data_IF_430367280369
#
_entry.id   IF_430367280369
#
_cell.length_a   1.000
_cell.length_b   1.000
_cell.length_c   1.000
_cell.angle_alpha   90.00
_cell.angle_beta   90.00
_cell.angle_gamma   90.00
#
_symmetry.space_group_name_H-M   'P 1'
#
loop_
_entity.id
_entity.type
_entity.pdbx_description
1 polymer ?
#
# COMPACT_ATOMS: atom_id res chain seq x y z
N UNK A 1 27.71 -94.04 82.89
CA UNK A 1 26.07 -94.03 82.29
C UNK A 1 25.64 -92.86 83.20
N UNK A 2 26.34 -92.56 85.16
CA UNK A 2 25.83 -90.97 85.60
C UNK A 2 26.63 -89.92 85.06
N UNK A 3 27.91 -89.59 84.96
CA UNK A 3 28.55 -88.73 84.46
C UNK A 3 28.09 -88.51 83.21
N UNK A 4 26.95 -88.69 81.96
CA UNK A 4 26.37 -88.88 80.67
C UNK A 4 25.12 -88.06 81.31
N UNK A 5 24.56 -88.15 82.15
CA UNK A 5 23.43 -87.92 82.81
C UNK A 5 23.58 -86.70 83.23
N UNK A 6 24.60 -86.36 84.10
CA UNK A 6 25.09 -85.01 84.71
C UNK A 6 25.21 -84.09 83.62
N UNK A 7 26.44 -84.46 82.64
CA UNK A 7 26.68 -83.63 81.49
C UNK A 7 25.48 -82.97 80.53
N UNK A 8 24.21 -84.07 80.77
CA UNK A 8 23.58 -83.47 79.59
C UNK A 8 22.49 -82.66 80.76
N UNK A 9 22.12 -82.52 82.31
CA UNK A 9 21.49 -82.17 82.64
C UNK A 9 22.57 -80.48 82.68
N UNK A 10 23.53 -81.04 83.19
CA UNK A 10 24.28 -79.20 83.10
C UNK A 10 24.16 -78.41 81.59
N UNK A 11 24.51 -79.11 80.32
CA UNK A 11 23.96 -78.72 79.30
C UNK A 11 22.95 -77.85 79.15
N UNK A 12 21.96 -78.75 79.80
CA UNK A 12 20.43 -77.99 79.84
C UNK A 12 19.99 -77.15 80.82
N UNK A 13 20.37 -77.16 81.61
CA UNK A 13 20.78 -75.90 82.58
C UNK A 13 21.36 -74.39 81.90
N UNK A 14 22.21 -74.91 81.32
CA UNK A 14 23.15 -74.06 80.33
C UNK A 14 22.29 -73.13 79.19
N UNK A 15 21.77 -74.05 78.41
CA UNK A 15 20.59 -73.87 77.32
C UNK A 15 19.52 -72.83 78.32
N UNK A 16 18.92 -73.12 79.56
CA UNK A 16 18.11 -72.55 79.29
C UNK A 16 18.57 -71.70 80.47
N UNK A 17 19.47 -71.17 81.13
CA UNK A 17 20.39 -70.00 81.16
C UNK A 17 20.35 -68.80 80.07
N UNK A 18 21.06 -69.12 78.58
CA UNK A 18 21.45 -69.06 77.65
C UNK A 18 19.82 -68.33 77.08
N UNK A 19 18.81 -68.96 77.01
CA UNK A 19 17.56 -68.74 76.42
C UNK A 19 16.98 -67.55 77.11
N UNK A 20 17.14 -67.51 79.04
CA UNK A 20 16.65 -66.39 79.51
C UNK A 20 17.56 -65.15 79.65
N UNK A 21 18.97 -65.32 79.21
CA UNK A 21 19.57 -64.42 79.14
C UNK A 21 19.12 -63.65 77.22
N UNK A 22 18.77 -64.37 76.24
CA UNK A 22 18.63 -64.25 75.26
C UNK A 22 17.32 -63.36 75.06
N UNK A 23 16.14 -63.81 75.66
CA UNK A 23 14.93 -63.77 76.41
C UNK A 23 14.97 -61.95 76.83
N UNK A 24 16.35 -61.77 78.03
CA UNK A 24 16.46 -60.65 78.76
C UNK A 24 16.79 -59.56 77.72
N UNK A 25 17.55 -59.92 76.57
CA UNK A 25 18.26 -59.36 76.21
C UNK A 25 16.90 -58.53 74.84
N UNK A 26 16.69 -59.63 74.62
CA UNK A 26 15.56 -59.35 73.62
C UNK A 26 14.63 -58.47 74.05
N UNK A 27 14.34 -58.54 75.22
CA UNK A 27 13.62 -57.61 75.90
C UNK A 27 13.60 -56.14 76.49
N UNK A 28 15.27 -56.29 76.45
CA UNK A 28 15.64 -54.89 76.57
C UNK A 28 15.93 -54.06 75.24
N UNK A 29 16.11 -54.90 74.30
CA UNK A 29 16.06 -54.52 73.10
C UNK A 29 14.95 -53.77 72.43
N UNK A 30 13.71 -54.52 72.67
CA UNK A 30 12.40 -54.13 72.14
C UNK A 30 11.68 -52.67 73.27
N UNK A 31 12.38 -52.75 74.27
CA UNK A 31 12.21 -51.63 75.13
C UNK A 31 12.83 -50.42 74.75
N UNK A 32 14.27 -50.24 74.53
CA UNK A 32 15.50 -49.23 73.78
C UNK A 32 14.29 -48.98 72.42
N UNK A 33 13.84 -49.93 71.92
CA UNK A 33 13.38 -49.70 70.27
C UNK A 33 11.73 -48.84 70.42
N UNK A 34 11.20 -49.58 71.54
CA UNK A 34 9.70 -48.65 71.87
C UNK A 34 9.78 -47.64 72.04
N UNK A 35 11.41 -47.01 72.86
CA UNK A 35 11.56 -45.63 73.40
C UNK A 35 11.76 -44.80 72.79
N UNK A 36 12.76 -45.56 71.74
CA UNK A 36 13.42 -44.57 70.00
C UNK A 36 12.01 -44.33 69.86
N UNK A 37 11.07 -45.07 69.46
CA UNK A 37 10.19 -44.88 68.61
C UNK A 37 9.31 -43.80 69.09
N UNK A 38 9.05 -43.85 70.42
CA UNK A 38 8.07 -42.85 71.33
C UNK A 38 8.63 -41.42 71.44
N UNK A 39 10.29 -41.33 71.03
CA UNK A 39 11.24 -40.10 71.50
C UNK A 39 10.94 -39.56 69.90
N UNK A 40 10.83 -40.36 68.85
CA UNK A 40 10.41 -39.77 67.47
C UNK A 40 9.10 -39.53 67.44
N UNK A 41 8.21 -40.23 67.61
CA UNK A 41 7.13 -40.07 67.65
C UNK A 41 6.54 -38.27 67.94
N UNK A 42 7.43 -38.08 69.60
CA UNK A 42 7.25 -37.17 70.38
C UNK A 42 8.03 -35.72 69.14
N UNK A 43 8.84 -36.30 68.93
CA UNK A 43 9.55 -34.88 67.81
C UNK A 43 8.99 -34.76 66.84
N UNK A 44 8.09 -35.80 65.82
CA UNK A 44 7.58 -35.99 65.09
C UNK A 44 6.28 -34.59 65.46
N UNK A 45 5.60 -34.94 66.61
CA UNK A 45 4.47 -34.12 66.90
C UNK A 45 5.35 -32.45 67.42
N UNK A 46 6.33 -32.15 67.83
CA UNK A 46 6.62 -30.82 67.97
C UNK A 46 6.71 -30.69 66.76
N UNK A 47 7.82 -31.26 65.63
CA UNK A 47 8.01 -30.87 64.52
C UNK A 47 6.29 -30.08 63.90
N UNK A 48 5.20 -30.77 63.63
CA UNK A 48 4.13 -30.24 63.71
C UNK A 48 3.81 -29.55 64.29
N UNK A 49 3.67 -29.11 65.18
CA UNK A 49 2.77 -28.65 66.14
C UNK A 49 3.64 -27.12 66.68
N UNK A 50 5.03 -26.86 66.71
CA UNK A 50 5.99 -26.11 66.52
C UNK A 50 6.06 -24.62 65.31
N UNK A 51 5.70 -23.28 65.85
CA UNK A 51 5.51 -22.74 64.78
C UNK A 51 6.84 -22.19 64.33
N UNK A 52 7.64 -22.12 65.00
CA UNK A 52 9.56 -21.66 64.91
C UNK A 52 9.88 -23.05 63.67
N UNK A 53 9.70 -24.24 63.93
CA UNK A 53 10.20 -25.37 62.94
C UNK A 53 9.60 -25.30 61.58
N UNK A 54 8.51 -24.78 61.62
CA UNK A 54 7.09 -24.54 60.32
C UNK A 54 7.76 -23.73 59.48
N UNK A 55 8.00 -22.40 60.37
CA UNK A 55 9.19 -21.26 59.77
C UNK A 55 10.13 -21.44 59.39
N UNK A 56 10.68 -22.51 59.68
CA UNK A 56 12.00 -22.60 59.11
C UNK A 56 11.93 -22.85 58.10
N UNK A 57 10.90 -24.46 57.74
CA UNK A 57 10.87 -25.11 57.21
C UNK A 57 10.42 -24.42 55.83
N UNK A 58 9.28 -23.77 56.01
CA UNK A 58 9.02 -22.57 55.00
C UNK A 58 9.93 -21.62 54.74
N UNK A 59 10.83 -21.30 54.91
CA UNK A 59 12.22 -20.78 54.77
C UNK A 59 13.16 -21.30 54.07
N UNK A 60 13.25 -22.75 54.33
CA UNK A 60 13.96 -23.50 53.41
C UNK A 60 13.44 -23.88 52.07
N UNK A 61 12.21 -23.96 52.31
CA UNK A 61 11.83 -24.38 51.07
C UNK A 61 11.69 -22.85 49.95
N UNK A 62 11.22 -21.89 50.51
CA UNK A 62 11.69 -20.83 49.74
C UNK A 62 12.81 -20.53 49.26
N UNK A 63 13.95 -21.25 49.67
CA UNK A 63 15.26 -21.21 49.62
C UNK A 63 15.76 -22.06 48.40
N UNK A 64 15.06 -23.18 48.65
CA UNK A 64 15.31 -24.09 47.23
C UNK A 64 14.61 -23.39 46.17
N UNK A 65 13.45 -23.12 46.10
CA UNK A 65 12.58 -22.58 45.07
C UNK A 65 13.42 -21.31 44.72
N UNK A 66 13.62 -20.21 45.22
CA UNK A 66 15.02 -19.44 44.67
C UNK A 66 16.04 -19.68 44.20
N UNK A 67 16.70 -20.80 44.78
CA UNK A 67 17.67 -21.37 43.78
C UNK A 67 17.82 -22.21 42.35
N UNK A 68 16.42 -22.81 42.29
CA UNK A 68 15.68 -23.00 41.25
C UNK A 68 15.30 -21.93 40.12
N UNK A 69 15.05 -21.00 40.79
CA UNK A 69 14.37 -19.79 40.35
C UNK A 69 15.74 -19.29 39.53
N UNK A 70 16.80 -19.16 40.23
CA UNK A 70 18.45 -18.46 39.82
C UNK A 70 18.87 -19.52 38.64
N UNK A 71 18.49 -20.88 38.86
CA UNK A 71 18.98 -21.84 37.64
C UNK A 71 18.48 -21.54 36.60
N UNK A 72 16.69 -21.47 36.55
CA UNK A 72 16.14 -20.88 35.60
C UNK A 72 16.23 -19.74 34.95
N UNK A 73 17.11 -18.92 35.26
CA UNK A 73 17.01 -17.98 35.12
C UNK A 73 18.58 -17.72 34.00
N UNK A 74 19.35 -18.54 34.63
CA UNK A 74 20.86 -18.70 34.14
C UNK A 74 20.41 -19.37 32.64
N UNK A 75 19.79 -20.63 32.77
CA UNK A 75 19.26 -21.63 31.73
C UNK A 75 18.87 -20.46 30.27
N UNK A 76 17.59 -19.55 30.98
CA UNK A 76 16.89 -18.69 29.86
C UNK A 76 18.24 -17.91 29.32
N UNK A 77 18.94 -17.28 30.05
CA UNK A 77 19.67 -16.40 29.43
C UNK A 77 20.95 -17.18 28.46
N UNK A 78 20.90 -18.28 28.80
CA UNK A 78 22.39 -19.23 27.75
C UNK A 78 21.49 -19.37 26.88
N UNK A 79 20.08 -19.87 26.95
CA UNK A 79 19.19 -20.09 25.75
C UNK A 79 18.90 -18.70 25.04
N UNK A 80 18.87 -17.24 25.41
CA UNK A 80 18.88 -16.19 24.97
C UNK A 80 20.26 -16.22 23.94
N UNK A 81 21.63 -15.90 24.39
CA UNK A 81 22.33 -16.09 24.03
C UNK A 81 22.74 -16.78 22.53
N UNK A 82 22.49 -17.81 23.06
CA UNK A 82 22.57 -18.84 21.78
C UNK A 82 21.51 -18.71 20.36
N UNK A 83 19.89 -18.33 20.51
CA UNK A 83 19.30 -17.60 19.83
C UNK A 83 20.30 -16.70 19.04
N UNK A 84 21.15 -15.11 19.79
CA UNK A 84 21.16 -14.30 19.52
C UNK A 84 22.16 -14.82 18.22
N UNK A 85 23.61 -15.74 18.63
CA UNK A 85 24.30 -16.15 18.01
C UNK A 85 23.92 -16.72 16.83
N UNK A 86 22.31 -17.65 17.16
CA UNK A 86 21.68 -18.17 15.83
C UNK A 86 21.08 -16.85 14.59
N UNK A 87 20.48 -16.06 14.98
CA UNK A 87 19.89 -14.93 14.52
C UNK A 87 21.24 -13.89 13.34
N UNK A 88 22.61 -13.73 14.77
CA UNK A 88 23.46 -13.51 14.13
C UNK A 88 24.32 -13.78 12.24
N UNK A 89 23.76 -15.30 12.28
CA UNK A 89 24.75 -15.79 11.65
C UNK A 89 23.76 -15.97 10.58
N UNK A 90 22.28 -16.18 10.91
CA UNK A 90 21.47 -16.03 9.57
C UNK A 90 21.03 -14.27 9.26
N UNK A 91 21.65 -13.69 9.70
CA UNK A 91 21.48 -12.33 9.30
C UNK A 91 23.31 -12.15 8.37
N UNK A 92 24.37 -12.77 8.85
CA UNK A 92 24.92 -12.60 7.88
C UNK A 92 25.04 -13.90 6.69
N UNK A 93 24.29 -14.40 6.79
CA UNK A 93 23.97 -15.38 5.11
C UNK A 93 23.12 -14.92 4.52
N UNK A 94 21.85 -14.10 5.26
CA UNK A 94 21.06 -13.38 4.14
C UNK A 94 21.57 -12.38 3.63
N UNK A 95 22.65 -11.56 4.60
CA UNK A 95 23.32 -10.18 3.70
C UNK A 95 24.12 -10.72 3.00
N UNK A 96 24.42 -11.81 2.85
CA UNK A 96 25.79 -12.45 1.60
C UNK A 96 24.78 -12.97 0.78
N UNK A 97 23.70 -13.78 0.58
CA UNK A 97 22.40 -13.40 -0.73
C UNK A 97 22.36 -12.55 -0.89
N UNK A 98 21.95 -11.60 -0.39
CA UNK A 98 21.12 -9.80 -0.54
C UNK A 98 22.80 -9.48 -1.39
N UNK A 99 23.77 -9.31 -1.15
CA UNK A 99 25.34 -8.78 -1.99
C UNK A 99 25.12 -9.58 -3.15
N UNK A 100 24.94 -11.03 -2.95
CA UNK A 100 25.26 -12.04 -4.28
C UNK A 100 23.53 -11.52 -5.26
N UNK A 101 22.48 -11.20 -4.80
CA UNK A 101 21.82 -10.59 -5.83
C UNK A 101 21.95 -9.41 -6.12
N UNK A 102 22.13 -8.18 -5.65
CA UNK A 102 22.67 -7.09 -5.99
C UNK A 102 23.85 -7.36 -7.17
N UNK A 103 24.63 -7.58 -6.79
CA UNK A 103 25.88 -8.23 -7.74
C UNK A 103 25.34 -8.66 -8.95
N UNK A 104 23.90 -9.98 -8.96
CA UNK A 104 23.54 -10.28 -10.51
C UNK A 104 23.14 -9.64 -11.16
N UNK A 105 21.50 -8.60 -10.34
CA UNK A 105 21.33 -7.16 -10.51
C UNK A 105 22.17 -6.81 -11.65
N UNK A 106 23.49 -5.81 -10.54
CA UNK A 106 23.88 -5.48 -11.32
C UNK A 106 24.58 -5.70 -12.68
N UNK A 107 25.35 -7.09 -12.88
CA UNK A 107 25.73 -7.38 -13.96
C UNK A 107 24.64 -7.44 -15.27
N UNK A 108 23.33 -7.37 -14.85
CA UNK A 108 22.39 -7.84 -15.66
C UNK A 108 21.99 -6.02 -16.21
N UNK A 109 22.28 -5.13 -15.87
CA UNK A 109 22.14 -3.85 -16.00
C UNK A 109 23.07 -3.51 -16.94
N UNK A 110 24.15 -3.53 -16.64
CA UNK A 110 26.02 -3.88 -17.77
C UNK A 110 25.44 -4.64 -18.79
N UNK A 111 24.92 -5.92 -19.08
CA UNK A 111 24.36 -6.48 -20.15
C UNK A 111 23.82 -6.18 -21.04
N UNK A 112 22.33 -5.45 -20.11
CA UNK A 112 21.41 -4.68 -21.00
C UNK A 112 21.99 -3.28 -21.73
N UNK A 113 22.83 -2.38 -20.55
CA UNK A 113 23.35 -1.06 -20.86
C UNK A 113 24.59 -1.44 -22.28
N UNK A 114 25.51 -2.67 -22.02
CA UNK A 114 26.06 -3.54 -23.40
C UNK A 114 25.03 -3.52 -25.16
N UNK A 115 23.89 -4.56 -24.65
CA UNK A 115 23.03 -4.19 -25.91
C UNK A 115 22.49 -3.17 -26.76
N UNK A 116 22.19 -2.17 -25.58
CA UNK A 116 21.47 -0.75 -25.88
C UNK A 116 22.68 0.18 -26.30
N UNK A 117 23.79 0.11 -25.70
CA UNK A 117 24.77 0.33 -27.15
C UNK A 117 25.21 -0.28 -28.18
N UNK A 118 25.37 -1.42 -28.46
CA UNK A 118 25.41 -2.62 -29.59
C UNK A 118 24.18 -1.97 -30.92
N UNK A 119 23.01 -2.05 -30.28
CA UNK A 119 22.08 -1.53 -31.19
C UNK A 119 21.98 -0.04 -31.27
N UNK A 120 22.54 1.30 -30.07
CA UNK A 120 22.78 2.20 -30.72
C UNK A 120 23.79 2.83 -31.82
N UNK A 121 25.04 1.64 -31.95
CA UNK A 121 26.00 1.59 -33.12
C UNK A 121 25.01 0.48 -34.22
N UNK A 122 23.75 -0.26 -34.43
CA UNK A 122 23.56 -1.14 -35.41
C UNK A 122 22.18 0.19 -36.25
N UNK A 123 21.70 1.44 -34.99
CA UNK A 123 21.11 2.24 -35.70
C UNK A 123 21.87 3.24 -36.22
N UNK A 124 23.02 3.49 -35.99
CA UNK A 124 23.98 4.71 -36.28
C UNK A 124 24.68 4.31 -37.79
N UNK A 125 24.60 3.05 -37.71
CA UNK A 125 25.13 2.01 -39.23
C UNK A 125 24.27 2.23 -40.24
N UNK A 126 22.73 2.28 -39.75
CA UNK A 126 21.37 2.40 -40.47
C UNK A 126 21.29 3.88 -40.93
N UNK A 127 21.80 4.74 -40.24
CA UNK A 127 21.50 6.01 -40.58
C UNK A 127 22.58 6.22 -41.86
N UNK A 128 24.20 5.82 -41.26
CA UNK A 128 25.22 6.19 -42.18
C UNK A 128 24.71 5.29 -43.58
N UNK A 129 24.51 4.44 -43.94
CA UNK A 129 23.97 3.57 -44.88
C UNK A 129 22.91 4.33 -45.96
N UNK A 130 21.45 4.50 -45.04
CA UNK A 130 21.04 5.55 -45.57
C UNK A 130 20.96 6.99 -46.43
N UNK A 131 22.77 7.52 -45.69
CA UNK A 131 22.84 8.89 -46.03
C UNK A 131 23.97 8.27 -47.12
N UNK A 132 24.79 7.36 -47.16
CA UNK A 132 24.94 7.19 -48.32
C UNK A 132 24.17 6.86 -49.40
N UNK A 133 23.44 6.12 -49.38
CA UNK A 133 22.36 6.00 -50.62
C UNK A 133 21.70 7.45 -50.87
N UNK A 134 21.19 8.26 -50.19
CA UNK A 134 20.98 9.40 -50.27
C UNK A 134 22.24 10.44 -51.32
N UNK A 135 23.63 10.36 -50.80
CA UNK A 135 24.40 11.04 -51.52
C UNK A 135 24.76 9.83 -53.35
N UNK A 136 24.74 8.43 -53.04
CA UNK A 136 24.51 7.92 -54.23
C UNK A 136 23.36 8.45 -55.32
N UNK A 137 22.06 8.34 -54.90
CA UNK A 137 20.81 8.73 -55.64
C UNK A 137 20.94 10.33 -56.15
N UNK A 138 21.72 11.20 -55.14
CA UNK A 138 22.13 12.43 -55.88
C UNK A 138 22.88 12.50 -56.86
N UNK A 139 23.79 11.67 -57.01
CA UNK A 139 24.62 11.71 -57.66
C UNK A 139 24.59 10.88 -58.89
N UNK A 140 23.43 10.22 -59.21
CA UNK A 140 22.57 9.43 -59.98
C UNK A 140 22.14 11.03 -60.71
N UNK A 141 21.03 11.25 -60.19
CA UNK A 141 20.38 12.58 -60.33
C UNK A 141 21.62 13.45 -61.13
N UNK A 142 21.89 13.86 -60.88
CA UNK A 142 23.14 15.13 -61.31
C UNK A 142 23.76 14.53 -62.65
N UNK A 143 24.22 13.16 -62.56
CA UNK A 143 24.22 12.19 -64.23
C UNK A 143 23.22 12.02 -64.90
N UNK A 144 21.90 12.23 -64.54
CA UNK A 144 20.95 12.38 -65.60
C UNK A 144 20.30 13.48 -65.81
N UNK A 145 20.77 14.71 -64.99
CA UNK A 145 20.58 15.85 -65.44
C UNK A 145 21.45 16.62 -66.22
N UNK A 146 22.17 16.48 -66.09
CA UNK A 146 23.61 16.02 -66.88
C UNK A 146 22.98 15.74 -68.65
N UNK A 147 22.61 14.70 -68.66
CA UNK A 147 22.34 13.35 -69.78
C UNK A 147 20.93 14.67 -70.21
N UNK A 148 19.97 14.69 -69.37
CA UNK A 148 19.07 15.63 -69.77
C UNK A 148 19.44 16.79 -70.40
N UNK A 149 20.13 17.85 -69.69
CA UNK A 149 20.64 19.15 -70.40
C UNK A 149 21.31 18.72 -71.59
N UNK A 150 22.39 17.99 -72.01
CA UNK A 150 22.34 17.22 -73.41
C UNK A 150 21.42 17.38 -74.16
N UNK A 151 20.34 16.27 -73.72
CA UNK A 151 19.19 15.95 -74.65
C UNK A 151 18.62 17.43 -74.59
N UNK A 152 18.53 18.36 -74.42
CA UNK A 152 17.49 19.94 -74.48
C UNK A 152 18.57 20.84 -75.21
N UNK A 153 20.10 20.44 -75.00
CA UNK A 153 20.72 21.34 -76.18
C UNK A 153 20.78 20.40 -77.22
N UNK A 154 20.60 19.51 -77.76
CA UNK A 154 20.48 18.43 -78.87
C UNK A 154 19.35 18.94 -79.39
N UNK A 155 17.88 19.37 -79.06
CA UNK A 155 16.53 19.28 -79.28
C UNK A 155 16.71 20.69 -79.80
N UNK A 156 17.38 21.68 -79.03
CA UNK A 156 17.42 23.13 -79.43
C UNK A 156 18.38 23.02 -80.94
N UNK A 157 19.60 22.23 -80.84
CA UNK A 157 20.17 22.44 -82.16
C UNK A 157 19.45 22.07 -83.32
N UNK A 158 18.86 20.77 -83.12
CA UNK A 158 17.92 20.16 -84.16
C UNK A 158 16.85 20.98 -84.42
N UNK A 159 15.98 21.93 -83.53
CA UNK A 159 15.04 22.84 -83.80
C UNK A 159 16.00 24.14 -84.33
N UNK A 160 16.77 24.08 -84.12
CA UNK A 160 17.71 25.38 -85.13
C UNK A 160 18.30 25.31 -86.53
N UNK A 161 18.60 23.80 -86.79
CA UNK A 161 18.85 23.47 -88.12
C UNK A 161 17.34 22.98 -88.69
N UNK A 162 16.35 22.82 -87.85
CA UNK A 162 14.92 22.71 -88.75
C UNK A 162 14.31 24.31 -89.26
N UNK A 163 14.72 25.27 -87.96
CA UNK A 163 14.62 26.70 -88.43
C UNK A 163 15.25 27.21 -89.82
N UNK A 164 16.54 26.91 -89.70
CA UNK A 164 17.50 27.62 -91.31
C UNK A 164 16.90 26.67 -92.72
N UNK A 165 16.64 25.18 -92.42
CA UNK A 165 16.09 24.46 -93.53
C UNK A 165 14.66 24.97 -93.72
N UNK A 166 13.95 25.28 -93.22
CA UNK A 166 12.78 26.00 -93.51
C UNK A 166 13.03 27.31 -94.22
N UNK A 167 13.95 28.14 -93.19
CA UNK A 167 14.02 29.21 -93.77
C UNK A 167 14.59 29.11 -95.61
N UNK A 168 15.38 28.42 -95.22
CA UNK A 168 15.99 27.77 -97.14
C UNK A 168 14.85 27.56 -97.46
N UNK A 169 14.26 26.65 -97.32
CA UNK A 169 13.25 26.43 -98.13
C UNK A 169 12.13 27.44 -98.95
N UNK A 170 11.81 28.45 -97.51
CA UNK A 170 11.10 29.73 -97.88
C UNK A 170 11.86 30.36 -98.99
N UNK A 171 12.86 30.72 -98.85
CA UNK A 171 13.74 31.42 -99.72
C UNK A 171 13.92 30.61 -100.76
N UNK A 172 14.57 29.71 -101.30
CA UNK A 172 14.24 28.60 -103.08
C UNK A 172 12.56 29.07 -103.29
N UNK A 173 11.65 28.61 -102.63
CA UNK A 173 10.35 29.14 -103.04
C UNK A 173 9.95 30.64 -103.66
N UNK A 174 10.55 31.44 -102.77
CA UNK A 174 10.32 32.90 -103.07
C UNK A 174 11.49 33.14 -104.20
N UNK A 175 12.62 32.13 -104.79
CA UNK A 175 12.80 32.80 -105.66
C UNK A 175 12.49 32.07 -106.83
N UNK A 176 11.89 31.00 -107.08
CA UNK A 176 10.70 30.18 -107.57
C UNK A 176 9.53 31.53 -108.07
N UNK A 177 9.46 32.20 -107.28
CA UNK A 177 8.52 32.80 -107.70
C UNK A 177 8.41 34.31 -107.82
N UNK A 178 9.51 34.77 -107.69
CA UNK A 178 9.78 35.86 -108.79
C UNK A 178 10.36 35.42 -110.04
N UNK A 179 10.83 34.36 -110.03
CA UNK A 179 11.29 33.66 -111.80
C UNK A 179 10.19 33.80 -112.46
N UNK A 180 9.10 33.28 -111.57
CA UNK A 180 7.70 32.65 -112.62
C UNK A 180 7.41 34.28 -112.79
N UNK A 181 6.75 35.17 -111.77
CA UNK A 181 6.26 36.19 -111.55
C UNK A 181 7.27 36.91 -112.99
N UNK A 182 8.54 36.99 -113.00
CA UNK A 182 9.07 37.65 -114.09
C UNK A 182 8.91 37.42 -115.78
N UNK A 183 8.87 35.83 -115.33
CA UNK A 183 8.22 35.26 -116.96
C UNK A 183 6.83 35.23 -117.33
N UNK A 184 6.16 35.24 -115.84
CA UNK A 184 4.97 35.60 -116.54
C UNK A 184 4.45 37.24 -116.80
N UNK A 185 5.29 38.02 -116.14
CA UNK A 185 5.06 39.74 -116.72
C UNK A 185 5.45 39.48 -118.17
N UNK A 186 6.90 39.01 -118.60
CA UNK A 186 7.49 38.72 -120.05
C UNK A 186 6.06 37.98 -120.86
N UNK A 187 5.60 37.01 -120.32
CA UNK A 187 3.85 36.92 -120.94
C UNK A 187 2.95 37.63 -121.19
N UNK A 188 3.05 37.96 -120.56
CA UNK A 188 1.57 39.52 -120.60
C UNK A 188 2.31 40.61 -121.14
N UNK A 189 3.15 41.17 -121.48
CA UNK A 189 3.86 41.82 -122.32
C UNK A 189 3.75 41.36 -123.22
N UNK A 190 3.94 40.14 -124.16
CA UNK A 190 4.14 39.42 -125.46
C UNK A 190 2.34 39.23 -125.52
N UNK A 191 1.16 38.86 -125.00
CA UNK A 191 0.26 38.77 -124.97
C UNK A 191 -0.78 40.23 -124.90
N UNK A 192 -0.06 41.55 -124.71
CA UNK A 192 -0.49 42.41 -124.49
C UNK A 192 -0.02 42.87 -125.91
N UNK A 193 0.91 42.81 -126.42
CA UNK A 193 1.04 43.00 -127.85
C UNK A 193 0.55 42.33 -129.05
N UNK A 194 0.33 40.88 -128.79
CA UNK A 194 -1.29 40.37 -129.62
C UNK A 194 -2.48 41.34 -129.56
N UNK A 195 -2.67 41.48 -128.06
CA UNK A 195 -4.01 41.73 -127.98
C UNK A 195 -4.58 43.06 -128.21
N UNK A 196 -3.45 44.04 -129.01
CA UNK A 196 -3.04 45.27 -129.15
C UNK A 196 -3.47 45.47 -130.49
N UNK A 197 -2.32 44.07 -131.47
CA UNK A 197 -2.94 44.10 -132.83
C UNK A 197 -4.20 43.17 -132.86
N UNK A 198 -5.11 42.43 -132.25
CA UNK A 198 -5.80 42.05 -132.23
C UNK A 198 -7.13 43.10 -132.16
N UNK A 199 -6.75 44.18 -130.89
CA UNK A 199 -7.57 45.18 -130.93
C UNK A 199 -7.81 46.21 -132.08
N UNK A 200 -6.79 46.80 -132.67
CA UNK A 200 -6.52 47.44 -133.80
C UNK A 200 -7.82 46.91 -134.62
N UNK A 201 -7.77 45.61 -134.87
CA UNK A 201 -8.83 45.31 -136.12
C UNK A 201 -10.13 45.07 -135.18
N UNK A 202 -10.26 44.91 -133.77
CA UNK A 202 -11.73 45.29 -133.64
C UNK A 202 -12.17 46.72 -133.36
N UNK A 203 -11.44 47.73 -133.12
CA UNK A 203 -11.81 48.91 -133.46
C UNK A 203 -12.50 49.12 -134.88
N UNK A 204 -11.85 48.83 -136.21
CA UNK A 204 -11.85 49.00 -137.27
C UNK A 204 -13.51 48.68 -137.41
N UNK A 205 -13.76 47.45 -136.59
CA UNK A 205 -15.56 46.50 -136.71
C UNK A 205 -16.18 47.66 -135.94
N UNK A 206 -15.60 48.15 -134.66
CA UNK A 206 -16.63 48.89 -133.90
C UNK A 206 -17.55 50.11 -134.24
N UNK A 207 -16.62 50.89 -134.86
CA UNK A 207 -16.89 51.80 -135.84
C UNK A 207 -17.92 51.94 -137.16
N UNK A 208 -17.80 50.68 -137.49
CA UNK A 208 -19.09 50.24 -138.71
C UNK A 208 -20.43 49.87 -137.96
N UNK A 209 -20.31 49.67 -136.50
CA UNK A 209 -21.36 48.70 -135.42
C UNK A 209 -22.31 49.86 -134.53
N UNK A 210 -21.34 50.58 -134.21
CA UNK A 210 -22.01 52.14 -133.49
C UNK A 210 -22.95 52.86 -134.54
N UNK A 211 -22.78 53.27 -136.06
CA UNK A 211 -23.69 53.79 -137.16
C UNK A 211 -24.91 52.78 -137.57
N UNK A 212 -24.91 51.19 -136.44
CA UNK A 212 -26.47 50.81 -136.78
C UNK A 212 -26.95 50.78 -135.15
N UNK A 213 -26.41 50.96 -134.25
CA UNK A 213 -26.80 51.43 -133.01
C UNK A 213 -27.68 52.08 -132.36
N UNK A 214 -27.14 53.11 -133.24
CA UNK A 214 -27.91 54.74 -132.98
C UNK A 214 -28.87 55.02 -133.52
N UNK A 215 -29.07 54.33 -134.75
CA UNK A 215 -30.55 53.91 -135.10
C UNK A 215 -31.71 53.19 -134.04
N UNK A 216 -30.78 52.21 -133.52
CA UNK A 216 -31.97 51.29 -132.63
C UNK A 216 -32.79 51.80 -131.00
N UNK A 217 -31.79 53.06 -130.51
CA UNK A 217 -32.17 53.70 -129.57
C UNK A 217 -33.31 54.38 -129.50
N UNK A 218 -33.22 54.88 -130.50
CA UNK A 218 -34.59 55.80 -130.34
C UNK A 218 -35.85 55.12 -130.11
N UNK A 219 -35.75 53.92 -130.71
CA UNK A 219 -37.07 53.45 -130.37
C UNK A 219 -37.23 52.67 -129.14
N UNK A 220 -36.28 52.67 -128.14
CA UNK A 220 -36.07 51.70 -126.55
C UNK A 220 -37.30 52.54 -125.81
N UNK A 221 -36.89 54.22 -125.76
CA UNK A 221 -37.25 55.44 -124.48
C UNK A 221 -38.62 55.03 -124.65
N UNK A 222 -39.66 54.85 -125.82
CA UNK A 222 -40.64 54.93 -125.58
C UNK A 222 -41.81 53.69 -124.82
N UNK A 223 -40.92 52.83 -124.42
CA UNK A 223 -41.28 51.39 -123.43
C UNK A 223 -41.33 51.60 -121.96
N UNK A 224 -39.85 52.25 -121.76
CA UNK A 224 -39.89 52.26 -119.95
C UNK A 224 -40.43 53.12 -119.26
N UNK A 225 -41.51 53.98 -119.59
CA UNK A 225 -42.65 54.64 -119.58
C UNK A 225 -43.69 53.87 -118.54
N UNK A 226 -44.16 52.42 -119.35
CA UNK A 226 -45.06 51.95 -118.71
C UNK A 226 -45.10 50.76 -117.58
N UNK A 227 -43.91 51.16 -117.28
CA UNK A 227 -43.19 49.60 -115.97
C UNK A 227 -43.28 50.55 -114.56
N UNK A 228 -42.95 51.54 -114.79
CA UNK A 228 -42.47 51.70 -113.21
C UNK A 228 -44.26 51.94 -112.18
N UNK A 229 -45.63 51.62 -112.92
CA UNK A 229 -46.51 51.62 -112.00
C UNK A 229 -47.02 50.21 -111.16
N UNK A 230 -46.18 49.26 -111.55
CA UNK A 230 -46.63 47.98 -110.59
C UNK A 230 -45.92 47.96 -109.37
N UNK A 231 -44.78 48.73 -109.26
CA UNK A 231 -43.43 47.88 -108.01
C UNK A 231 -44.41 48.37 -106.59
N UNK A 232 -45.20 49.67 -106.63
CA UNK A 232 -45.72 50.31 -105.59
C UNK A 232 -46.47 49.25 -104.45
N UNK A 233 -46.98 48.39 -105.13
CA UNK A 233 -48.41 47.91 -104.22
C UNK A 233 -48.10 46.97 -103.26
N UNK A 234 -46.44 46.48 -103.73
CA UNK A 234 -46.24 44.78 -102.69
C UNK A 234 -45.51 45.63 -101.77
N UNK A 235 -44.91 47.10 -101.74
CA UNK A 235 -44.51 47.15 -100.32
C UNK A 235 -45.42 47.38 -98.53
N UNK A 236 -46.72 46.80 -98.72
CA UNK A 236 -47.54 47.40 -98.02
C UNK A 236 -48.13 46.12 -97.19
N UNK A 237 -47.94 44.91 -97.51
CA UNK A 237 -48.71 43.74 -96.85
C UNK A 237 -47.51 43.02 -96.26
N UNK A 238 -46.56 43.62 -95.92
CA UNK A 238 -45.31 43.02 -95.21
C UNK A 238 -45.72 43.18 -93.45
N UNK A 239 -45.69 44.53 -93.64
CA UNK A 239 -45.21 45.21 -91.93
C UNK A 239 -46.54 44.78 -90.95
N UNK A 240 -47.91 44.28 -91.46
CA UNK A 240 -48.59 43.74 -90.46
C UNK A 240 -48.99 42.63 -89.60
N UNK A 241 -47.78 41.61 -90.23
CA UNK A 241 -47.52 40.63 -89.76
C UNK A 241 -46.41 40.12 -88.30
N UNK A 242 -45.79 41.02 -88.26
CA UNK A 242 -44.59 41.19 -87.02
C UNK A 242 -45.31 41.57 -86.02
N UNK A 243 -46.22 42.66 -85.67
CA UNK A 243 -46.69 42.56 -84.41
C UNK A 243 -47.32 42.06 -83.60
N UNK A 244 -47.80 41.00 -84.33
CA UNK A 244 -48.78 39.83 -83.35
C UNK A 244 -48.25 39.02 -82.41
N UNK A 245 -46.42 38.88 -83.06
CA UNK A 245 -45.89 37.72 -81.88
C UNK A 245 -44.74 38.21 -80.89
N UNK A 246 -45.19 40.02 -80.37
CA UNK A 246 -44.52 40.16 -79.19
C UNK A 246 -45.10 40.04 -77.62
N UNK A 247 -46.52 39.42 -78.48
CA UNK A 247 -47.73 39.79 -77.01
C UNK A 247 -47.20 38.61 -76.22
N UNK A 248 -47.25 37.12 -76.67
CA UNK A 248 -47.28 36.15 -76.14
C UNK A 248 -46.05 35.83 -75.20
N UNK A 249 -44.70 36.65 -75.12
CA UNK A 249 -43.71 36.28 -74.10
C UNK A 249 -44.05 36.83 -72.44
N UNK A 250 -44.92 38.03 -72.75
CA UNK A 250 -45.00 38.91 -71.28
C UNK A 250 -45.51 37.54 -70.13
N UNK A 251 -46.51 36.85 -70.43
CA UNK A 251 -47.16 36.38 -69.79
C UNK A 251 -45.90 35.01 -68.76
N UNK A 252 -45.52 34.38 -69.42
CA UNK A 252 -44.41 33.48 -68.90
C UNK A 252 -43.52 33.84 -67.91
N UNK A 253 -43.39 35.33 -67.19
CA UNK A 253 -42.13 35.68 -66.14
C UNK A 253 -42.71 35.94 -64.95
N UNK A 254 -44.26 36.28 -64.81
CA UNK A 254 -44.60 36.36 -63.66
C UNK A 254 -44.71 35.03 -62.87
N UNK A 255 -44.99 33.84 -63.57
CA UNK A 255 -45.71 32.89 -62.46
C UNK A 255 -44.27 31.96 -62.09
N UNK A 256 -42.96 32.46 -62.47
CA UNK A 256 -41.73 31.64 -61.73
C UNK A 256 -41.37 32.43 -60.14
N UNK A 257 -42.03 33.75 -59.89
CA UNK A 257 -41.03 34.48 -58.77
C UNK A 257 -41.88 34.21 -56.89
N UNK A 258 -43.51 33.80 -57.33
CA UNK A 258 -44.10 33.25 -56.42
C UNK A 258 -43.70 31.51 -55.31
N UNK A 259 -43.02 30.66 -55.83
CA UNK A 259 -42.66 29.61 -55.84
C UNK A 259 -41.77 29.51 -54.70
N UNK A 260 -40.70 30.66 -54.82
CA UNK A 260 -39.40 30.86 -53.37
C UNK A 260 -39.96 31.74 -51.99
N UNK A 261 -40.80 31.91 -51.94
CA UNK A 261 -41.38 32.69 -51.25
C UNK A 261 -41.96 32.06 -49.55
N UNK A 262 -42.04 30.96 -50.08
CA UNK A 262 -42.66 29.76 -48.67
C UNK A 262 -41.71 29.43 -48.47
N UNK A 263 -40.80 29.20 -48.84
CA UNK A 263 -39.48 28.20 -48.23
C UNK A 263 -38.63 28.76 -47.36
N UNK A 264 -38.15 29.94 -46.70
CA UNK A 264 -37.62 30.66 -46.23
C UNK A 264 -38.31 30.88 -44.80
N UNK A 265 -39.72 30.61 -44.54
CA UNK A 265 -40.36 31.06 -43.58
C UNK A 265 -40.21 29.89 -42.35
N UNK A 266 -39.31 28.48 -43.18
CA UNK A 266 -39.85 27.80 -41.68
C UNK A 266 -38.56 27.41 -41.25
N UNK A 267 -37.30 28.09 -41.90
CA UNK A 267 -36.23 27.72 -41.04
C UNK A 267 -35.65 28.87 -39.67
N UNK A 268 -36.38 29.67 -39.53
CA UNK A 268 -35.87 31.00 -38.69
C UNK A 268 -36.69 30.11 -37.20
N UNK A 269 -37.82 29.54 -36.97
CA UNK A 269 -37.98 28.81 -36.08
C UNK A 269 -37.71 28.13 -35.06
N UNK A 270 -36.87 27.17 -35.45
CA UNK A 270 -36.25 26.26 -34.98
C UNK A 270 -34.64 26.43 -34.19
N UNK A 271 -34.18 27.65 -34.47
CA UNK A 271 -32.37 27.82 -33.85
C UNK A 271 -32.60 28.88 -32.24
N UNK A 272 -33.88 29.48 -32.17
CA UNK A 272 -33.92 30.45 -31.23
C UNK A 272 -34.35 29.44 -29.69
N UNK A 273 -34.58 28.66 -29.91
CA UNK A 273 -35.56 27.89 -28.43
C UNK A 273 -34.55 27.16 -27.72
N UNK A 274 -33.25 26.59 -28.41
CA UNK A 274 -32.17 25.51 -27.74
C UNK A 274 -31.18 26.00 -27.47
N UNK A 275 -31.04 27.51 -27.19
CA UNK A 275 -29.37 27.87 -27.09
C UNK A 275 -29.88 29.18 -25.40
N UNK A 276 -30.81 28.73 -24.66
CA UNK A 276 -30.72 30.06 -23.78
C UNK A 276 -31.37 29.46 -22.16
N UNK A 277 -31.97 28.29 -22.56
CA UNK A 277 -32.98 27.88 -21.04
C UNK A 277 -32.08 26.87 -20.04
N UNK A 278 -30.83 26.06 -20.10
CA UNK A 278 -30.95 25.10 -18.73
C UNK A 278 -29.11 25.22 -19.04
N UNK A 279 -28.42 26.48 -19.01
CA UNK A 279 -27.12 26.58 -18.68
C UNK A 279 -26.87 27.54 -17.73
N UNK A 280 -27.78 27.64 -16.94
CA UNK A 280 -28.01 28.63 -15.53
C UNK A 280 -28.61 28.11 -14.26
N UNK A 281 -29.41 26.66 -14.11
CA UNK A 281 -29.95 26.85 -12.98
C UNK A 281 -29.76 25.80 -12.07
N UNK A 282 -28.82 24.49 -12.78
CA UNK A 282 -27.66 23.78 -12.07
C UNK A 282 -26.87 24.10 -11.32
N UNK A 283 -25.98 25.55 -11.29
CA UNK A 283 -24.96 25.63 -10.59
C UNK A 283 -24.99 26.63 -9.61
N UNK A 284 -26.72 26.30 -9.20
CA UNK A 284 -27.43 26.94 -7.97
C UNK A 284 -27.61 26.16 -7.10
N UNK A 285 -27.53 25.03 -7.08
CA UNK A 285 -28.34 23.89 -6.24
C UNK A 285 -26.74 23.55 -5.14
N UNK A 286 -25.68 24.31 -5.53
CA UNK A 286 -24.35 23.37 -4.97
C UNK A 286 -24.58 24.84 -3.59
N UNK A 287 -24.84 25.53 -3.74
CA UNK A 287 -24.90 26.14 -2.10
C UNK A 287 -25.85 25.98 -0.87
N UNK A 288 -26.96 24.84 -1.37
CA UNK A 288 -27.49 24.46 0.05
C UNK A 288 -26.72 23.08 0.81
N UNK A 289 -25.52 23.10 0.19
CA UNK A 289 -24.39 21.82 0.72
C UNK A 289 -24.24 22.56 2.14
N UNK A 290 -24.29 23.72 2.53
CA UNK A 290 -23.67 24.48 4.05
C UNK A 290 -25.30 24.85 5.28
N UNK A 291 -26.43 24.64 4.74
CA UNK A 291 -27.14 24.76 5.90
C UNK A 291 -27.81 23.64 6.88
N UNK A 292 -27.98 22.27 6.49
CA UNK A 292 -27.87 20.83 6.70
C UNK A 292 -26.29 20.20 7.87
N UNK A 293 -25.53 21.14 7.68
CA UNK A 293 -24.13 21.10 8.31
C UNK A 293 -24.41 21.55 9.72
N UNK A 294 -25.17 22.78 9.64
CA UNK A 294 -25.56 23.26 11.32
C UNK A 294 -26.69 22.61 12.16
N UNK A 295 -27.13 21.52 11.55
CA UNK A 295 -27.99 20.70 12.80
C UNK A 295 -27.23 19.69 13.50
N UNK A 296 -25.93 20.01 12.98
CA UNK A 296 -25.33 18.94 13.93
C UNK A 296 -24.49 19.55 15.49
N UNK A 297 -25.72 19.87 15.91
CA UNK A 297 -25.41 20.58 17.19
C UNK A 297 -26.67 20.43 18.52
N UNK A 298 -28.06 19.97 18.16
CA UNK A 298 -29.35 19.95 18.80
C UNK A 298 -29.74 18.55 18.95
N UNK A 299 -28.99 17.52 18.73
CA UNK A 299 -28.95 16.52 19.27
C UNK A 299 -28.08 15.62 20.46
N UNK A 300 -26.91 16.77 20.89
CA UNK A 300 -26.12 16.63 22.02
C UNK A 300 -26.87 16.87 22.80
N UNK A 301 -28.34 17.45 23.20
CA UNK A 301 -29.14 17.80 24.31
C UNK A 301 -30.47 16.42 24.73
N UNK A 302 -30.14 15.50 23.68
CA UNK A 302 -30.60 14.42 24.42
C UNK A 302 -29.87 13.17 25.18
N UNK A 303 -28.67 13.44 25.31
CA UNK A 303 -27.73 12.58 26.07
C UNK A 303 -28.11 13.14 27.80
N UNK A 304 -28.88 14.14 27.68
CA UNK A 304 -29.46 14.93 28.81
C UNK A 304 -30.62 14.33 29.96
N UNK A 305 -31.34 13.44 28.71
CA UNK A 305 -32.39 12.53 29.52
C UNK A 305 -31.92 11.15 30.37
N UNK A 306 -31.16 10.43 29.53
CA UNK A 306 -30.83 9.17 30.55
C UNK A 306 -29.60 9.47 31.92
N UNK A 307 -29.38 10.63 32.19
CA UNK A 307 -29.10 10.62 33.86
C UNK A 307 -29.98 10.77 34.75
N UNK A 308 -31.25 10.70 34.04
CA UNK A 308 -32.57 10.13 35.00
C UNK A 308 -32.54 9.23 35.42
N UNK A 309 -31.97 8.15 35.06
CA UNK A 309 -32.10 6.48 35.28
C UNK A 309 -31.23 6.44 36.73
N UNK A 310 -30.12 7.25 36.74
CA UNK A 310 -29.52 6.54 37.86
C UNK A 310 -29.59 7.18 39.15
N UNK A 311 -30.45 8.12 39.73
CA UNK A 311 -31.03 8.62 41.02
C UNK A 311 -31.39 7.78 41.93
N UNK A 312 -32.50 6.54 41.37
CA UNK A 312 -33.54 6.05 42.03
C UNK A 312 -32.59 4.78 42.96
N UNK A 313 -31.19 4.75 42.21
CA UNK A 313 -30.88 3.31 43.28
C UNK A 313 -30.00 3.95 44.48
N UNK A 314 -30.32 5.15 45.11
CA UNK A 314 -29.00 5.62 46.25
C UNK A 314 -30.49 6.24 47.39
N UNK A 315 -31.88 5.86 47.39
CA UNK A 315 -32.74 6.08 48.32
C UNK A 315 -33.11 4.61 49.07
N UNK A 316 -32.48 3.25 48.58
CA UNK A 316 -33.02 2.24 48.99
C UNK A 316 -32.28 1.63 50.70
N UNK A 317 -30.84 2.18 50.40
CA UNK A 317 -30.47 1.89 51.72
C UNK A 317 -30.33 2.35 53.23
N UNK A 318 -30.77 3.59 53.07
CA UNK A 318 -30.48 4.27 54.79
C UNK A 318 -31.87 4.80 55.66
N UNK A 319 -32.54 3.69 54.89
CA UNK A 319 -34.05 3.37 55.58
C UNK A 319 -33.96 2.30 56.94
N UNK A 320 -32.55 1.60 56.83
CA UNK A 320 -33.34 0.81 57.71
C UNK A 320 -32.12 -0.19 58.54
N UNK A 321 -31.58 1.24 59.37
CA UNK A 321 -30.47 1.11 60.22
C UNK A 321 -30.94 1.26 61.16
N UNK A 322 -31.92 2.72 61.63
CA UNK A 322 -31.91 3.50 62.35
C UNK A 322 -32.21 3.51 63.95
N UNK A 323 -33.65 2.74 64.71
CA UNK A 323 -34.40 3.20 65.43
C UNK A 323 -35.39 2.42 66.38
N UNK A 324 -34.72 0.68 65.68
CA UNK A 324 -36.00 -0.35 66.88
C UNK A 324 -35.05 -1.45 67.53
N UNK A 325 -33.64 -1.00 67.88
CA UNK A 325 -33.19 -2.13 68.85
C UNK A 325 -32.07 -1.69 69.67
N UNK A 326 -32.34 -0.74 70.51
CA UNK A 326 -31.51 0.37 71.35
C UNK A 326 -32.70 -0.16 72.98
N UNK A 327 -33.58 -0.25 72.85
CA UNK A 327 -34.59 -0.69 74.08
C UNK A 327 -34.79 -2.04 75.00
N UNK A 328 -34.03 -2.62 74.39
CA UNK A 328 -33.79 -4.39 74.42
C UNK A 328 -32.74 -4.62 75.51
N UNK A 329 -31.70 -3.57 75.71
CA UNK A 329 -30.56 -4.13 76.23
C UNK A 329 -30.74 -3.80 77.75
N UNK A 330 -31.37 -2.83 78.51
CA UNK A 330 -31.47 -2.20 79.92
C UNK A 330 -31.53 -2.96 80.99
N UNK A 331 -33.29 -3.78 80.57
CA UNK A 331 -33.44 -4.46 81.12
C UNK A 331 -32.89 -5.64 81.67
N UNK A 332 -31.64 -6.29 80.80
CA UNK A 332 -30.75 -7.54 81.17
C UNK A 332 -29.58 -6.94 82.33
N UNK A 333 -29.35 -6.00 82.26
CA UNK A 333 -28.45 -5.34 82.80
C UNK A 333 -28.12 -4.96 84.39
N UNK A 334 -29.98 -5.24 85.35
CA UNK A 334 -30.05 -4.87 86.63
C UNK A 334 -29.95 -6.23 87.04
N UNK A 335 -30.55 -7.66 86.94
CA UNK A 335 -30.42 -8.54 87.37
C UNK A 335 -28.93 -9.37 87.25
N UNK A 336 -28.61 -8.95 86.05
CA UNK A 336 -27.36 -9.54 86.50
C UNK A 336 -26.21 -9.14 87.57
N UNK A 337 -26.63 -7.47 87.97
CA UNK A 337 -25.46 -6.74 88.81
C UNK A 337 -25.66 -7.44 90.23
N UNK A 338 -27.00 -8.07 90.64
CA UNK A 338 -26.87 -8.92 92.12
C UNK A 338 -26.40 -10.09 92.08
N UNK A 339 -26.71 -11.06 91.46
CA UNK A 339 -25.88 -12.18 91.18
C UNK A 339 -23.72 -11.78 91.04
N UNK A 340 -23.54 -10.87 90.65
CA UNK A 340 -22.63 -11.03 90.71
C UNK A 340 -21.47 -10.55 91.33
N UNK A 341 -21.97 -10.38 92.77
CA UNK A 341 -21.46 -9.66 94.12
C UNK A 341 -21.79 -10.91 95.13
N UNK A 342 -22.68 -12.10 94.62
CA UNK A 342 -22.35 -13.38 95.38
C UNK A 342 -21.04 -13.71 94.70
N UNK A 343 -21.50 -13.94 93.76
CA UNK A 343 -19.78 -14.63 93.10
C UNK A 343 -18.99 -14.13 93.36
N UNK A 344 -18.64 -12.62 93.88
CA UNK A 344 -17.10 -11.96 93.80
C UNK A 344 -16.12 -12.89 95.41
N UNK A 345 -17.10 -13.47 96.09
CA UNK A 345 -16.35 -13.65 97.39
C UNK A 345 -16.33 -15.06 97.52
N UNK A 346 -17.34 -15.50 96.83
CA UNK A 346 -16.75 -17.20 96.73
C UNK A 346 -15.60 -17.48 95.56
N UNK A 347 -15.61 -16.46 94.59
CA UNK A 347 -14.61 -16.52 93.90
C UNK A 347 -13.00 -16.07 94.56
N UNK A 348 -12.92 -14.94 95.67
CA UNK A 348 -11.91 -14.68 96.41
C UNK A 348 -11.35 -16.12 97.30
N UNK A 349 -12.30 -16.55 97.25
CA UNK A 349 -11.72 -18.34 98.24
C UNK A 349 -11.22 -19.34 97.34
N UNK A 350 -11.87 -19.39 95.76
CA UNK A 350 -11.31 -20.10 94.85
C UNK A 350 -10.32 -20.03 94.18
N UNK A 351 -10.42 -18.12 94.36
CA UNK A 351 -8.86 -17.66 93.57
C UNK A 351 -7.36 -18.11 94.35
N UNK A 352 -7.61 -18.19 95.66
CA UNK A 352 -6.17 -18.32 96.35
C UNK A 352 -5.99 -19.91 96.11
N UNK A 353 -7.06 -20.96 96.33
CA UNK A 353 -6.75 -22.30 95.78
C UNK A 353 -6.41 -22.38 94.38
N UNK A 354 -7.11 -21.84 93.65
CA UNK A 354 -6.52 -21.52 92.23
C UNK A 354 -5.44 -21.22 92.25
N UNK A 355 -5.20 -19.92 92.70
CA UNK A 355 -3.65 -19.60 92.43
C UNK A 355 -2.71 -20.79 92.72
N UNK A 356 -2.79 -21.11 93.69
CA UNK A 356 -1.75 -22.26 94.31
C UNK A 356 -1.45 -23.64 93.29
N UNK A 357 -2.83 -23.69 92.99
CA UNK A 357 -2.62 -25.20 91.73
C UNK A 357 -2.39 -24.30 90.44
N UNK A 358 -2.48 -23.30 90.20
CA UNK A 358 -1.97 -22.33 88.90
C UNK A 358 -0.59 -22.18 89.34
N UNK A 359 0.42 -21.64 90.39
CA UNK A 359 1.71 -21.88 90.41
C UNK A 359 2.28 -22.88 90.53
N UNK A 360 1.86 -24.38 90.66
CA UNK A 360 2.30 -25.55 90.45
C UNK A 360 2.23 -26.11 89.00
N UNK A 361 1.02 -25.85 88.67
CA UNK A 361 0.20 -26.14 87.18
C UNK A 361 1.90 -25.27 86.32
N UNK A 362 1.83 -24.08 86.40
CA UNK A 362 2.61 -23.41 85.48
C UNK A 362 4.11 -23.51 85.96
N UNK A 363 4.91 -24.34 87.20
CA UNK A 363 5.55 -24.75 87.20
C UNK A 363 5.91 -25.92 86.45
N UNK A 364 5.07 -26.46 86.28
CA UNK A 364 5.21 -28.11 85.83
C UNK A 364 5.20 -27.97 84.14
N UNK A 365 4.35 -26.97 83.41
CA UNK A 365 4.45 -26.28 82.74
C UNK A 365 5.69 -25.47 81.94
N UNK A 366 6.04 -24.51 82.83
CA UNK A 366 7.83 -24.16 82.95
C UNK A 366 8.79 -25.17 82.43
N UNK A 367 8.43 -26.10 82.97
CA UNK A 367 9.68 -27.10 82.90
C UNK A 367 9.13 -27.99 81.57
N UNK A 368 7.97 -28.29 81.18
CA UNK A 368 7.58 -29.08 80.26
C UNK A 368 7.87 -28.42 78.72
N UNK A 369 7.46 -26.85 79.20
CA UNK A 369 7.98 -25.85 77.72
C UNK A 369 9.65 -25.69 77.60
N UNK A 370 10.40 -25.78 78.86
CA UNK A 370 11.69 -25.63 78.64
C UNK A 370 12.25 -27.14 77.87
N UNK A 371 11.73 -27.84 78.52
CA UNK A 371 12.16 -29.49 77.65
C UNK A 371 11.70 -29.40 76.17
N UNK A 372 10.83 -28.97 76.05
CA UNK A 372 9.58 -28.86 74.55
C UNK A 372 10.85 -27.87 73.68
N UNK A 373 11.09 -26.34 74.49
CA UNK A 373 12.27 -25.56 73.67
C UNK A 373 13.32 -26.69 73.19
N UNK A 374 13.93 -27.41 74.12
CA UNK A 374 15.27 -27.67 73.78
C UNK A 374 14.90 -28.54 72.73
N UNK A 375 14.23 -29.69 73.06
CA UNK A 375 13.42 -30.55 71.57
C UNK A 375 13.67 -29.33 70.34
N UNK A 376 13.05 -28.25 70.59
CA UNK A 376 13.06 -27.08 69.17
C UNK A 376 14.47 -27.17 68.78
N UNK A 377 15.29 -26.42 69.80
CA UNK A 377 16.26 -26.17 69.19
C UNK A 377 17.26 -27.36 68.48
N UNK A 378 17.12 -28.35 69.21
CA UNK A 378 17.97 -29.78 68.84
C UNK A 378 17.17 -30.11 66.94
N UNK A 379 15.95 -30.05 67.35
CA UNK A 379 15.37 -29.94 65.80
C UNK A 379 16.09 -29.27 65.05
N UNK A 380 16.13 -27.97 64.97
CA UNK A 380 16.56 -26.75 64.55
C UNK A 380 17.93 -26.68 63.82
N UNK A 381 18.44 -27.06 64.72
CA UNK A 381 20.22 -27.60 64.52
C UNK A 381 19.83 -28.71 63.29
N UNK A 382 19.49 -29.63 63.57
CA UNK A 382 19.23 -30.54 62.49
C UNK A 382 19.00 -30.33 61.26
N UNK A 383 17.22 -29.98 60.72
CA UNK A 383 17.24 -28.87 60.09
C UNK A 383 18.33 -28.02 59.31
N UNK A 384 18.61 -27.43 60.31
CA UNK A 384 19.93 -26.60 59.37
C UNK A 384 21.28 -27.31 58.67
N UNK A 385 21.48 -28.16 59.43
CA UNK A 385 22.57 -29.20 59.25
C UNK A 385 22.33 -29.78 57.95
N UNK A 386 21.10 -30.23 57.88
CA UNK A 386 20.64 -31.28 56.58
C UNK A 386 20.50 -30.31 55.40
N UNK A 387 20.41 -29.40 55.75
CA UNK A 387 19.47 -28.07 54.30
C UNK A 387 20.55 -27.13 54.09
N UNK A 388 21.37 -26.70 55.29
CA UNK A 388 22.62 -25.64 54.60
C UNK A 388 22.94 -26.05 53.56
N UNK A 389 23.82 -26.86 53.94
CA UNK A 389 24.91 -27.27 52.79
C UNK A 389 24.24 -27.14 50.98
N UNK A 390 23.30 -27.64 51.31
CA UNK A 390 22.41 -27.85 49.83
C UNK A 390 22.00 -25.77 49.12
N UNK A 391 21.77 -25.45 50.12
CA UNK A 391 21.46 -23.57 50.22
C UNK A 391 22.12 -22.82 50.06
N UNK A 392 23.69 -23.48 50.21
CA UNK A 392 24.92 -22.82 50.49
C UNK A 392 24.36 -20.84 49.59
N UNK A 393 24.73 -19.73 50.17
CA UNK A 393 24.42 -18.61 48.76
C UNK A 393 22.85 -18.12 48.70
N UNK A 394 22.57 -18.86 49.33
CA UNK A 394 20.36 -19.27 49.18
C UNK A 394 19.57 -19.26 50.47
N UNK A 395 20.57 -19.42 51.40
CA UNK A 395 19.99 -19.13 52.79
C UNK A 395 19.05 -17.60 53.09
N UNK A 396 17.73 -17.76 54.07
CA UNK A 396 17.24 -16.36 53.57
C UNK A 396 17.86 -15.87 55.51
N UNK A 397 17.44 -14.52 55.20
CA UNK A 397 17.78 -14.03 56.33
C UNK A 397 17.29 -14.19 57.68
N UNK A 398 17.69 -14.30 58.80
CA UNK A 398 17.01 -15.05 60.21
C UNK A 398 17.14 -16.43 60.05
N UNK A 399 17.48 -16.49 59.11
CA UNK A 399 17.69 -18.37 59.97
C UNK A 399 19.22 -19.13 60.86
N UNK A 400 19.94 -18.16 60.19
CA UNK A 400 21.17 -18.28 61.16
C UNK A 400 20.90 -16.93 62.17
N UNK A 401 20.64 -17.39 63.91
CA UNK A 401 20.44 -16.46 64.61
C UNK A 401 21.78 -15.85 65.48
N UNK A 402 22.80 -16.76 65.71
CA UNK A 402 24.12 -16.66 66.16
C UNK A 402 25.71 -17.12 65.59
N UNK A 403 26.64 -16.88 65.90
CA UNK A 403 27.92 -17.10 65.67
C UNK A 403 28.12 -18.40 65.78
N UNK A 404 26.98 -18.85 67.05
CA UNK A 404 27.11 -20.54 67.62
C UNK A 404 26.62 -21.27 65.93
N UNK A 405 25.68 -20.91 65.46
CA UNK A 405 25.04 -21.32 64.38
C UNK A 405 25.83 -22.15 62.98
N UNK A 406 27.04 -20.41 62.97
CA UNK A 406 27.45 -20.12 61.85
C UNK A 406 28.86 -21.22 62.19
N UNK A 407 28.97 -21.37 63.09
CA UNK A 407 30.15 -22.44 63.79
C UNK A 407 30.04 -23.82 63.80
N UNK A 408 28.81 -24.02 63.26
CA UNK A 408 28.29 -25.55 63.51
C UNK A 408 28.43 -26.00 62.18
N UNK A 409 28.18 -24.79 61.31
CA UNK A 409 27.70 -25.41 59.72
C UNK A 409 28.88 -25.21 58.75
N UNK A 410 30.21 -25.27 59.71
CA UNK A 410 31.56 -25.09 59.10
C UNK A 410 32.01 -23.80 58.56
N UNK A 411 33.35 -24.21 57.83
CA UNK A 411 34.23 -22.84 57.52
C UNK A 411 34.11 -22.21 56.39
N UNK A 412 33.51 -22.95 55.31
CA UNK A 412 32.72 -22.59 53.91
C UNK A 412 31.41 -21.32 54.20
N UNK A 413 30.52 -21.94 55.17
CA UNK A 413 29.38 -20.59 55.69
C UNK A 413 29.77 -19.51 55.99
N UNK A 414 30.88 -19.49 56.97
CA UNK A 414 31.83 -18.43 57.63
C UNK A 414 31.81 -17.44 56.31
N UNK A 415 32.94 -18.22 55.38
CA UNK A 415 33.17 -17.65 53.93
C UNK A 415 32.47 -16.61 53.37
N UNK A 416 31.22 -17.48 52.90
CA UNK A 416 29.74 -16.85 52.53
C UNK A 416 29.28 -15.98 52.54
N UNK A 417 28.94 -16.03 54.09
CA UNK A 417 28.29 -15.18 54.59
C UNK A 417 29.13 -13.91 55.65
N UNK A 418 30.31 -13.98 55.75
CA UNK A 418 31.21 -13.01 56.75
C UNK A 418 31.27 -11.96 55.62
N UNK A 419 31.60 -12.49 54.07
CA UNK A 419 31.72 -11.05 53.38
C UNK A 419 30.46 -10.45 53.25
N UNK A 420 30.80 -9.12 53.62
CA UNK A 420 29.46 -8.55 53.61
C UNK A 420 29.39 -8.04 52.13
N UNK A 421 28.44 -8.31 51.67
CA UNK A 421 27.68 -7.66 50.15
C UNK A 421 27.63 -6.80 50.52
N UNK A 422 28.38 -5.89 49.71
CA UNK A 422 28.37 -4.08 49.29
C UNK A 422 27.00 -4.47 48.64
N UNK A 423 25.96 -3.59 49.08
CA UNK A 423 24.65 -3.76 48.29
C UNK A 423 25.48 -2.49 47.25
N UNK A 424 25.26 -2.18 45.61
CA UNK A 424 25.61 -1.39 45.35
C UNK A 424 24.80 -0.28 45.14
N UNK A 425 23.41 0.02 46.16
CA UNK A 425 22.81 1.46 46.18
C UNK A 425 23.09 1.61 47.42
N UNK A 426 24.27 1.51 48.12
CA UNK A 426 23.94 2.16 49.54
C UNK A 426 25.29 3.51 49.30
N UNK A 427 24.89 4.55 49.26
CA UNK A 427 25.37 5.68 49.37
C UNK A 427 26.85 5.78 50.38
N UNK A 428 25.95 5.78 51.49
CA UNK A 428 26.96 5.73 52.81
C UNK A 428 28.15 4.84 52.89
N UNK A 429 28.78 3.30 52.02
CA UNK A 429 29.32 2.21 52.17
C UNK A 429 30.26 2.46 51.06
N UNK A 430 30.39 3.97 50.33
CA UNK A 430 31.61 4.55 49.68
C UNK A 430 32.38 5.45 50.32
N UNK A 431 31.92 6.07 51.49
CA UNK A 431 32.68 7.05 52.36
C UNK A 431 33.69 6.44 53.41
N UNK A 432 33.73 5.29 53.32
CA UNK A 432 34.55 4.37 54.59
C UNK A 432 35.88 4.00 53.66
N UNK A 433 36.44 4.28 53.00
CA UNK A 433 37.71 4.28 52.36
C UNK A 433 38.50 5.51 52.19
N UNK A 434 38.72 5.98 53.63
CA UNK A 434 40.07 6.78 53.82
C UNK A 434 40.41 7.19 54.75
#
# INVERSE_FOLDING_TARGET
MEEAILKAQRDRLIREEQMLQEERLAAELEKRKLDSIRDEKMRQQIRETSLELRELEAKLRSAYMNKERTAQIAEKEAIKFDVMKRDSEIAREMKIEHERAEEAARQREVEKYREQIRYQQELERQLEEREEQKQQAYEEFLKEKLMIDEIVRKIYEEDQRERELTMAKKKATQKYISEFKEAREEWKVLERERMEEENRKILQFSRLQEQRENARMESKKQKEEAMARVQNALAEDIAAKDAAREEMERIRMELYLEEQEEKERQKERDDMERRIRQRLELQSTHAQQMHFKNLRRKAEEDEEEEFRQQMMAKFAEDDRIEQMNANKRRMKQLEHKRAVEKLIDDRKSQFAADRERELEERREEERMEAFRKQIIEEERQKLLREHAMRLLGYLPKGVIRDSGDLNMLGSEFKDAYSKRQIDPFDEEAWDQRR
#
